data_IF_735316275980
#
_entry.id   IF_735316275980
#
_cell.length_a   1.000
_cell.length_b   1.000
_cell.length_c   1.000
_cell.angle_alpha   90.00
_cell.angle_beta   90.00
_cell.angle_gamma   90.00
#
_symmetry.space_group_name_H-M   'P 1'
#
loop_
_entity.id
_entity.type
_entity.pdbx_description
1 polymer ?
#
# COMPACT_ATOMS: atom_id res chain seq x y z
N UNK A 1 -37.36 31.60 1.95
CA UNK A 1 -36.80 30.80 2.03
C UNK A 1 -36.19 30.16 0.86
N UNK A 2 -35.03 30.90 0.39
CA UNK A 2 -34.16 29.78 -0.38
C UNK A 2 -33.87 28.41 0.14
N UNK A 3 -34.02 27.27 -0.81
CA UNK A 3 -33.70 26.13 -0.07
C UNK A 3 -32.33 26.17 -0.77
N UNK A 4 -31.58 25.51 0.09
CA UNK A 4 -30.30 24.91 -0.51
C UNK A 4 -30.12 24.11 -1.23
N UNK A 5 -29.03 24.12 -2.88
CA UNK A 5 -29.19 23.38 -3.76
C UNK A 5 -28.77 22.38 -2.92
N UNK A 6 -29.09 20.92 -3.34
CA UNK A 6 -28.27 20.01 -3.24
C UNK A 6 -27.32 19.36 -3.72
N UNK A 7 -26.60 18.80 -2.84
CA UNK A 7 -25.16 18.39 -3.34
C UNK A 7 -24.87 17.83 -4.77
N UNK A 8 -24.06 18.64 -5.63
CA UNK A 8 -23.66 18.44 -6.34
C UNK A 8 -22.85 16.95 -6.80
N UNK A 9 -23.06 15.91 -7.46
CA UNK A 9 -22.26 14.77 -7.87
C UNK A 9 -21.03 15.58 -8.36
N UNK A 10 -19.75 14.48 -7.54
CA UNK A 10 -18.27 15.59 -7.70
C UNK A 10 -17.95 13.82 -8.28
N UNK A 11 -16.60 15.01 -9.28
CA UNK A 11 -15.93 14.08 -10.20
C UNK A 11 -15.14 12.78 -9.37
N UNK A 12 -15.34 11.65 -9.51
CA UNK A 12 -14.27 10.59 -9.24
C UNK A 12 -13.26 10.28 -9.25
N UNK A 13 -12.13 10.11 -8.98
CA UNK A 13 -10.90 9.54 -9.46
C UNK A 13 -10.82 7.86 -9.48
N UNK A 14 -10.55 7.18 -10.35
CA UNK A 14 -10.90 6.13 -10.10
C UNK A 14 -9.36 5.35 -10.22
N UNK A 15 -8.59 5.61 -9.25
CA UNK A 15 -7.48 5.38 -8.91
C UNK A 15 -7.61 5.18 -7.46
N UNK A 16 -7.02 4.17 -6.78
CA UNK A 16 -6.83 4.15 -5.32
C UNK A 16 -5.31 3.71 -5.01
N UNK A 17 -4.43 4.98 -4.43
CA UNK A 17 -3.71 5.11 -3.70
C UNK A 17 -3.48 3.92 -2.30
N UNK A 18 -2.55 2.88 -2.19
CA UNK A 18 -1.76 2.25 -1.77
C UNK A 18 -0.69 2.45 -0.92
N UNK A 19 -0.43 2.42 0.22
CA UNK A 19 0.55 3.21 1.11
C UNK A 19 0.92 2.10 1.71
N UNK A 20 2.46 1.80 1.53
CA UNK A 20 3.16 0.83 1.24
C UNK A 20 3.25 -0.56 0.45
N UNK A 21 4.16 -1.45 -0.18
CA UNK A 21 4.46 -2.43 -0.95
C UNK A 21 4.62 -3.63 -0.65
N UNK A 22 4.45 -3.58 0.57
CA UNK A 22 4.55 -5.10 1.67
C UNK A 22 3.45 -6.03 1.23
N UNK A 23 3.23 -7.11 1.95
CA UNK A 23 2.63 -8.32 1.68
C UNK A 23 0.98 -8.03 1.60
N UNK A 24 0.85 -6.88 2.40
CA UNK A 24 -0.64 -6.26 2.27
C UNK A 24 -1.36 -5.32 1.02
N UNK A 25 -0.19 -4.45 0.86
CA UNK A 25 0.06 -4.10 -0.16
C UNK A 25 -0.22 -4.27 -1.66
N UNK A 26 0.69 -5.25 -1.64
CA UNK A 26 0.56 -5.80 -2.96
C UNK A 26 -0.80 -6.51 -2.99
N UNK A 27 -1.16 -7.76 -2.44
CA UNK A 27 -2.49 -7.80 -2.39
C UNK A 27 -3.54 -6.90 -2.70
N UNK A 28 -3.58 -5.93 -2.29
CA UNK A 28 -4.82 -4.76 -2.01
C UNK A 28 -4.80 -4.40 -3.43
N UNK A 29 -3.52 -4.05 -4.32
CA UNK A 29 -3.17 -3.47 -5.67
C UNK A 29 -3.52 -4.23 -6.54
N UNK A 30 -3.53 -5.79 -6.49
CA UNK A 30 -3.70 -7.07 -7.34
C UNK A 30 -5.40 -7.02 -7.27
N UNK A 31 -5.96 -7.13 -6.29
CA UNK A 31 -7.47 -6.80 -5.92
C UNK A 31 -7.90 -5.96 -6.39
N UNK A 32 -7.62 -4.77 -6.43
CA UNK A 32 -8.29 -3.24 -7.03
C UNK A 32 -8.25 -3.43 -8.65
N UNK A 33 -7.26 -3.62 -9.28
CA UNK A 33 -6.47 -4.03 -10.60
C UNK A 33 -7.69 -5.18 -10.89
N UNK A 34 -7.84 -6.16 -10.10
CA UNK A 34 -9.03 -7.07 -10.68
C UNK A 34 -10.44 -6.41 -10.59
N UNK A 35 -10.49 -5.65 -9.72
CA UNK A 35 -11.67 -5.08 -9.84
C UNK A 35 -12.30 -3.93 -11.01
N UNK A 36 -11.06 -3.69 -11.77
CA UNK A 36 -11.13 -3.02 -12.44
C UNK A 36 -10.61 -1.43 -12.61
N UNK A 37 -10.09 -1.32 -11.39
CA UNK A 37 -9.88 -0.01 -10.93
C UNK A 37 -8.22 0.07 -11.44
N UNK A 38 -7.34 1.71 -11.61
CA UNK A 38 -6.05 1.69 -10.86
C UNK A 38 -5.72 1.61 -9.98
N UNK A 39 -4.45 1.25 -9.76
CA UNK A 39 -3.87 1.53 -7.91
C UNK A 39 -2.42 1.98 -8.46
N UNK A 40 -2.30 2.60 -7.16
CA UNK A 40 -0.96 3.43 -7.30
C UNK A 40 -0.10 3.09 -5.77
N UNK A 41 0.75 2.12 -5.85
CA UNK A 41 1.63 2.31 -4.57
C UNK A 41 2.56 3.01 -3.99
N UNK A 42 2.34 3.40 -3.08
CA UNK A 42 3.95 4.05 -2.53
C UNK A 42 4.19 3.57 -1.92
N UNK A 43 5.78 3.10 -1.87
CA UNK A 43 6.68 2.32 -1.05
C UNK A 43 7.90 2.83 -0.60
N UNK A 44 8.45 3.15 0.11
CA UNK A 44 9.37 3.92 1.18
C UNK A 44 11.06 3.45 0.58
N UNK A 45 10.84 1.83 0.85
CA UNK A 45 12.08 1.28 0.15
C UNK A 45 12.51 1.19 -0.82
N UNK A 46 13.67 0.72 -1.56
CA UNK A 46 14.19 0.46 -3.24
C UNK A 46 13.66 -0.53 -3.95
N UNK A 47 12.82 -1.92 -2.97
CA UNK A 47 11.92 -3.18 -3.05
C UNK A 47 10.84 -3.03 -2.95
N UNK A 48 9.50 -3.42 -3.41
CA UNK A 48 8.78 -4.39 -3.10
C UNK A 48 8.85 -5.35 -2.02
N UNK A 49 7.85 -6.14 -1.17
CA UNK A 49 8.01 -6.72 -0.14
C UNK A 49 7.89 -6.85 1.09
N UNK A 50 8.17 -5.88 1.65
CA UNK A 50 8.15 -5.61 2.86
C UNK A 50 8.69 -6.57 4.27
N UNK A 51 8.70 -6.66 4.88
CA UNK A 51 8.82 -7.72 6.01
C UNK A 51 8.93 -9.33 5.75
N UNK A 52 7.92 -9.17 4.60
CA UNK A 52 7.68 -10.57 4.09
C UNK A 52 8.81 -11.21 3.39
N UNK A 53 9.46 -10.16 2.61
CA UNK A 53 10.85 -10.45 1.74
C UNK A 53 11.98 -10.85 2.54
N UNK A 54 12.10 -10.59 3.71
CA UNK A 54 12.88 -10.89 4.45
C UNK A 54 13.07 -12.33 5.27
N UNK A 55 11.69 -12.67 5.46
CA UNK A 55 11.80 -13.93 5.47
C UNK A 55 11.87 -14.93 4.58
N UNK A 56 12.67 -16.20 5.70
CA UNK A 56 13.06 -17.75 4.69
C UNK A 56 12.27 -18.27 4.60
N UNK A 57 10.75 -18.05 4.96
CA UNK A 57 9.87 -18.87 5.28
C UNK A 57 8.71 -18.65 6.24
N UNK A 58 7.75 -18.87 5.76
CA UNK A 58 6.39 -18.38 7.05
C UNK A 58 5.92 -19.91 7.92
N UNK A 59 5.19 -19.64 8.57
CA UNK A 59 4.73 -20.23 9.46
C UNK A 59 3.75 -20.79 8.75
N UNK A 60 3.21 -22.29 8.45
CA UNK A 60 2.19 -22.89 8.17
C UNK A 60 0.76 -22.40 8.28
N UNK A 61 0.02 -21.84 7.62
CA UNK A 61 -1.63 -21.09 7.52
C UNK A 61 -2.47 -22.01 6.78
N UNK A 62 -2.14 -23.25 6.82
CA UNK A 62 -3.34 -23.96 6.38
C UNK A 62 -2.61 -25.75 6.97
N UNK A 63 -4.02 -26.90 7.42
CA UNK A 63 -3.64 -27.69 7.70
C UNK A 63 -2.30 -28.97 6.57
N UNK A 64 -1.13 -29.70 6.83
CA UNK A 64 -1.96 -30.06 8.34
C UNK A 64 -0.52 -29.73 8.98
N UNK A 65 -0.30 -28.27 8.35
CA UNK A 65 0.84 -27.36 9.54
C UNK A 65 1.81 -27.58 9.73
N UNK A 66 2.47 -28.64 9.29
CA UNK A 66 3.65 -29.61 9.28
C UNK A 66 5.17 -28.59 9.15
N UNK A 67 4.84 -28.08 8.08
CA UNK A 67 6.12 -27.74 7.23
C UNK A 67 5.95 -25.87 7.18
N UNK A 68 7.14 -25.53 7.24
CA UNK A 68 7.04 -24.10 6.94
C UNK A 68 6.98 -23.70 5.50
N UNK A 69 6.01 -22.76 4.91
CA UNK A 69 5.71 -22.69 4.04
C UNK A 69 6.55 -21.04 3.53
N UNK A 70 6.40 -21.97 1.96
CA UNK A 70 7.24 -20.15 1.15
C UNK A 70 5.90 -18.97 1.32
N UNK A 71 6.75 -18.14 1.62
CA UNK A 71 6.20 -16.17 1.90
C UNK A 71 5.17 -16.16 0.62
N UNK A 72 5.15 -16.68 -0.56
CA UNK A 72 4.73 -16.14 -1.48
C UNK A 72 4.35 -14.79 -2.19
N UNK A 73 5.67 -14.65 -1.27
CA UNK A 73 5.99 -13.17 -1.62
C UNK A 73 6.25 -12.61 -3.17
N UNK A 74 7.37 -13.22 -3.96
CA UNK A 74 8.11 -13.18 -4.80
C UNK A 74 7.22 -13.38 -6.07
N UNK A 75 6.25 -14.20 -5.87
CA UNK A 75 4.97 -14.36 -7.23
C UNK A 75 4.11 -12.92 -7.32
N UNK A 76 3.79 -12.19 -5.78
CA UNK A 76 3.11 -11.07 -5.54
C UNK A 76 3.93 -9.71 -5.99
N UNK A 77 4.90 -9.98 -5.91
CA UNK A 77 6.08 -8.74 -6.61
C UNK A 77 5.81 -8.77 -7.91
N UNK A 78 5.70 -9.99 -8.54
CA UNK A 78 5.73 -10.54 -10.43
C UNK A 78 4.36 -10.06 -10.99
N UNK A 79 3.20 -9.94 -9.99
CA UNK A 79 1.53 -10.07 -10.30
C UNK A 79 1.77 -8.51 -10.46
N UNK A 80 2.47 -7.80 -9.73
CA UNK A 80 2.42 -6.26 -9.68
C UNK A 80 3.17 -5.75 -10.86
N UNK A 81 4.19 -5.82 -10.62
CA UNK A 81 4.87 -5.85 -11.66
C UNK A 81 4.83 -5.87 -13.02
N UNK A 82 4.03 -6.75 -13.63
CA UNK A 82 3.34 -7.46 -14.22
C UNK A 82 1.80 -7.03 -15.23
N UNK A 83 1.56 -5.94 -14.08
CA UNK A 83 0.12 -5.63 -14.25
C UNK A 83 0.12 -3.94 -14.80
N UNK A 84 -0.22 -4.04 -15.91
CA UNK A 84 -0.27 -2.46 -16.74
C UNK A 84 -1.46 -1.42 -16.05
N UNK A 85 -2.04 -1.94 -14.61
CA UNK A 85 -3.40 -1.11 -13.82
C UNK A 85 -2.50 -0.98 -12.84
N UNK A 86 -1.45 -0.85 -12.19
CA UNK A 86 -0.64 -1.19 -10.99
C UNK A 86 0.51 -0.46 -11.34
N UNK A 87 0.81 0.64 -10.71
CA UNK A 87 2.15 1.50 -10.98
C UNK A 87 2.80 1.94 -9.44
N UNK A 88 4.01 1.23 -9.11
CA UNK A 88 4.25 1.67 -8.04
C UNK A 88 5.88 2.06 -8.39
N UNK A 89 5.60 3.11 -6.67
CA UNK A 89 6.93 4.42 -6.89
C UNK A 89 7.25 4.16 -5.91
N UNK A 90 8.72 3.26 -5.90
CA UNK A 90 10.14 3.19 -5.13
C UNK A 90 10.57 4.47 -4.47
N UNK A 91 11.32 4.11 -3.16
CA UNK A 91 11.96 5.32 -2.74
C UNK A 91 10.72 6.44 -2.30
N UNK A 92 10.03 6.60 -2.06
CA UNK A 92 8.72 7.69 -2.49
C UNK A 92 7.58 7.34 -0.82
N UNK A 93 7.79 8.29 -0.48
CA UNK A 93 6.57 8.57 0.65
C UNK A 93 5.51 9.59 0.74
N UNK A 94 4.21 9.11 1.03
CA UNK A 94 3.34 9.77 1.31
C UNK A 94 3.55 10.94 2.36
N UNK A 95 3.27 12.22 2.48
CA UNK A 95 4.01 12.98 3.47
C UNK A 95 2.28 13.62 4.02
N UNK A 96 1.80 14.18 3.32
CA UNK A 96 0.16 14.40 3.85
C UNK A 96 -1.30 13.70 2.80
N UNK A 97 -1.55 13.57 3.40
CA UNK A 97 -3.22 13.77 2.74
C UNK A 97 -4.10 14.66 3.04
N UNK A 98 -4.84 14.48 2.07
CA UNK A 98 -6.25 16.01 2.21
C UNK A 98 -7.29 15.66 1.41
N UNK A 99 -8.69 15.95 1.24
CA UNK A 99 -9.38 15.78 0.65
C UNK A 99 -10.89 15.18 1.24
N UNK A 100 -10.98 14.30 0.51
CA UNK A 100 -12.55 13.53 1.25
C UNK A 100 -12.59 12.69 0.17
N UNK A 101 -13.78 10.97 0.82
CA UNK A 101 -13.73 10.36 -0.27
C UNK A 101 -13.63 10.25 -1.99
N UNK A 102 -13.50 9.80 -2.87
CA UNK A 102 -13.56 10.28 -4.23
C UNK A 102 -12.54 11.00 -4.48
N UNK A 103 -12.18 11.64 -3.96
CA UNK A 103 -10.99 13.21 -4.20
C UNK A 103 -10.21 13.32 -3.38
N UNK A 104 -9.24 12.69 -3.01
CA UNK A 104 -8.15 12.50 -2.17
C UNK A 104 -7.18 13.16 -2.68
N UNK A 105 -6.55 14.12 -2.09
CA UNK A 105 -5.29 14.50 -2.59
C UNK A 105 -4.08 14.32 -2.24
N UNK A 106 -3.32 13.86 -2.32
CA UNK A 106 -1.87 12.88 -1.49
C UNK A 106 -0.74 13.61 -1.87
N UNK A 107 0.20 14.22 -1.65
CA UNK A 107 1.39 14.59 -1.64
C UNK A 107 2.37 13.62 -1.05
N UNK A 108 3.16 13.11 -2.16
CA UNK A 108 4.23 11.78 -2.61
C UNK A 108 5.66 12.59 -2.53
N UNK A 109 6.67 12.64 -1.96
CA UNK A 109 8.09 12.70 -2.06
C UNK A 109 8.04 11.25 -2.64
N UNK A 110 9.39 11.87 -3.85
CA UNK A 110 9.88 10.62 -4.69
C UNK A 110 11.41 10.71 -4.41
N UNK A 111 11.95 9.80 -5.14
CA UNK A 111 13.44 9.72 -5.18
C UNK A 111 13.88 11.14 -5.48
N UNK A 112 15.22 11.27 -4.91
CA UNK A 112 15.47 13.12 -5.06
C UNK A 112 14.97 14.31 -3.88
N UNK A 113 14.04 13.93 -3.40
CA UNK A 113 13.11 14.80 -2.33
C UNK A 113 12.19 16.07 -3.19
N UNK A 114 11.72 15.82 -4.55
CA UNK A 114 10.83 16.30 -4.79
C UNK A 114 9.35 15.50 -4.32
N UNK A 115 8.20 16.79 -4.44
CA UNK A 115 7.17 16.58 -3.98
C UNK A 115 6.29 16.55 -5.09
N UNK A 116 5.68 15.68 -5.02
CA UNK A 116 4.20 15.43 -6.22
C UNK A 116 3.17 15.58 -5.77
N UNK A 117 1.98 15.67 -6.09
CA UNK A 117 0.65 16.12 -5.79
C UNK A 117 -0.15 14.99 -7.00
N UNK A 118 -0.85 13.95 -6.12
CA UNK A 118 -1.61 13.37 -7.27
C UNK A 118 -3.36 13.29 -6.63
N UNK A 119 -4.09 12.85 -7.12
CA UNK A 119 -5.01 12.54 -7.16
C UNK A 119 -5.72 10.91 -6.50
N UNK A 120 -6.54 10.42 -5.52
CA UNK A 120 -7.06 8.97 -5.69
C UNK A 120 -8.60 9.32 -5.07
N UNK A 121 -8.82 8.64 -5.63
CA UNK A 121 -10.56 7.98 -5.19
C UNK A 121 -10.61 7.24 -4.08
N UNK A 122 -9.82 6.59 -3.29
CA UNK A 122 -9.46 5.79 -1.84
C UNK A 122 -8.26 5.76 -1.69
N UNK A 123 -7.95 5.37 -0.41
CA UNK A 123 -6.81 5.49 0.17
C UNK A 123 -6.50 4.15 1.33
N UNK A 124 -5.53 3.27 0.97
CA UNK A 124 -5.76 2.04 1.77
C UNK A 124 -4.13 2.21 2.19
N UNK A 125 -4.40 1.69 3.31
CA UNK A 125 -2.84 1.96 4.53
C UNK A 125 -2.71 0.66 4.71
N UNK A 126 -1.64 0.48 4.42
CA UNK A 126 -0.93 -0.87 4.36
C UNK A 126 0.98 -0.58 4.57
N UNK A 127 1.08 0.08 5.47
CA UNK A 127 2.46 0.65 6.02
C UNK A 127 3.03 -0.23 7.27
N UNK A 128 2.75 -1.45 7.51
CA UNK A 128 3.32 -2.47 8.07
C UNK A 128 3.38 -2.50 9.45
N UNK A 129 4.56 -2.54 10.36
CA UNK A 129 4.66 -2.50 11.34
C UNK A 129 5.98 -2.57 11.18
N UNK A 130 6.73 -1.71 12.82
CA UNK A 130 8.18 -1.43 13.33
C UNK A 130 8.07 -2.69 14.28
N UNK A 131 9.19 -3.64 14.62
CA UNK A 131 9.47 -4.89 15.72
C UNK A 131 9.97 -3.53 17.10
N UNK A 132 9.16 -4.21 18.26
CA UNK A 132 9.85 -3.60 19.27
C UNK A 132 11.48 -3.78 19.81
N UNK A 133 11.67 -2.90 20.12
CA UNK A 133 13.27 -3.14 20.68
C UNK A 133 13.27 -3.58 22.14
N UNK A 134 13.66 -4.63 21.67
CA UNK A 134 13.88 -5.61 22.87
C UNK A 134 15.15 -4.97 23.88
N UNK A 135 15.84 -4.03 23.38
CA UNK A 135 16.65 -3.42 24.43
C UNK A 135 15.73 -2.60 25.77
N UNK A 136 14.65 -1.83 25.32
CA UNK A 136 14.32 -1.34 26.01
C UNK A 136 13.13 -2.43 27.00
N UNK A 137 13.32 -3.75 27.24
CA UNK A 137 13.23 -4.58 28.41
C UNK A 137 13.98 -4.66 29.31
N UNK A 138 13.82 -4.49 30.63
CA UNK A 138 14.76 -4.16 31.22
C UNK A 138 15.16 -5.23 32.59
N UNK A 139 13.76 -6.42 32.14
CA UNK A 139 14.00 -7.72 32.63
C UNK A 139 14.79 -8.30 32.07
N UNK A 140 15.32 -8.13 30.96
CA UNK A 140 16.37 -8.80 29.73
C UNK A 140 17.62 -8.22 29.72
N UNK A 141 17.63 -7.36 30.59
CA UNK A 141 18.94 -6.29 30.27
C UNK A 141 20.14 -6.97 31.39
#
# INVERSE_FOLDING_TARGET
MNVPAGSAEQGRTPNVLVVGGGFTGLNAAIEVAKAGYSATIVEKADALGGTAAQLYKRIPNRAPFAEPQDSGIADLIKQVEGNDKITAHLNAKVTKTSGAPGRFSADITTEGGAIVTENFGSIIQASGFKPYDATQLPEFA
#
